data_IF_272176545919
#
_entry.id   IF_272176545919
#
_cell.length_a   1.000
_cell.length_b   1.000
_cell.length_c   1.000
_cell.angle_alpha   90.00
_cell.angle_beta   90.00
_cell.angle_gamma   90.00
#
_symmetry.space_group_name_H-M   'P 1'
#
loop_
_entity.id
_entity.type
_entity.pdbx_description
1 polymer ?
#
# COMPACT_ATOMS: atom_id res chain seq x y z
N UNK A 1 8.88 -49.68 8.59
CA UNK A 1 9.15 -48.24 9.09
C UNK A 1 8.68 -47.59 7.88
N UNK A 2 7.42 -47.12 8.11
CA UNK A 2 6.49 -46.19 7.35
C UNK A 2 7.01 -44.63 7.58
N UNK A 3 7.64 -43.80 6.80
CA UNK A 3 7.80 -42.50 7.07
C UNK A 3 6.91 -41.72 6.24
N UNK A 4 6.20 -40.38 7.44
CA UNK A 4 5.37 -39.73 6.60
C UNK A 4 5.99 -38.69 6.55
N UNK A 5 6.02 -37.69 5.40
CA UNK A 5 6.90 -36.61 5.42
C UNK A 5 5.76 -35.67 5.20
N UNK A 6 5.64 -34.26 5.92
CA UNK A 6 4.48 -33.26 5.49
C UNK A 6 5.31 -31.77 4.65
N UNK A 7 4.63 -32.43 3.37
CA UNK A 7 5.00 -31.66 1.95
C UNK A 7 4.13 -30.04 1.82
N UNK A 8 2.98 -29.91 2.62
CA UNK A 8 2.46 -29.22 2.65
C UNK A 8 2.79 -27.88 2.15
N UNK A 9 3.66 -27.53 2.96
CA UNK A 9 4.76 -26.25 2.89
C UNK A 9 5.41 -26.61 1.67
N UNK A 10 5.49 -27.38 1.34
CA UNK A 10 6.72 -27.07 0.22
C UNK A 10 5.77 -26.86 -1.46
N UNK A 11 4.53 -28.06 -1.21
CA UNK A 11 3.77 -27.50 -2.08
C UNK A 11 2.99 -26.03 -2.42
N UNK A 12 3.05 -25.49 -0.76
CA UNK A 12 2.28 -23.92 -1.10
C UNK A 12 3.25 -23.50 -1.56
N UNK A 13 4.75 -23.67 -1.61
CA UNK A 13 5.66 -22.40 -1.69
C UNK A 13 6.18 -22.49 -3.38
N UNK A 14 6.02 -23.95 -3.38
CA UNK A 14 5.85 -24.08 -5.06
C UNK A 14 4.93 -23.44 -6.22
N UNK A 15 3.59 -23.44 -5.59
CA UNK A 15 2.19 -22.82 -6.16
C UNK A 15 2.48 -21.30 -5.84
N UNK A 16 3.31 -20.93 -5.07
CA UNK A 16 3.05 -19.43 -5.06
C UNK A 16 4.40 -18.73 -5.88
N UNK A 17 5.30 -19.24 -5.57
CA UNK A 17 6.18 -19.04 -6.98
C UNK A 17 5.40 -18.99 -8.39
N UNK A 18 5.03 -20.27 -8.78
CA UNK A 18 4.59 -20.50 -10.30
C UNK A 18 3.48 -19.53 -10.15
N UNK A 19 2.53 -18.79 -9.55
CA UNK A 19 1.49 -18.11 -9.42
C UNK A 19 2.01 -16.77 -9.86
N UNK A 20 3.43 -16.49 -8.62
CA UNK A 20 3.91 -15.11 -8.85
C UNK A 20 4.51 -14.88 -10.10
N UNK A 21 5.12 -16.03 -11.11
CA UNK A 21 5.64 -15.69 -12.30
C UNK A 21 4.46 -15.63 -13.21
N UNK A 22 3.44 -16.06 -12.86
CA UNK A 22 2.12 -15.54 -13.96
C UNK A 22 1.16 -14.70 -14.12
N UNK A 23 1.44 -14.00 -12.57
CA UNK A 23 0.68 -12.65 -12.39
C UNK A 23 1.44 -11.28 -13.05
N UNK A 24 3.15 -11.84 -12.92
CA UNK A 24 4.33 -10.90 -13.30
C UNK A 24 4.19 -10.89 -14.95
N UNK A 25 3.85 -11.49 -15.01
CA UNK A 25 3.91 -11.81 -16.62
C UNK A 25 2.60 -11.15 -17.78
N UNK A 26 1.53 -11.39 -16.66
CA UNK A 26 0.19 -10.67 -17.12
C UNK A 26 0.26 -9.37 -16.89
N UNK A 27 0.70 -8.93 -15.86
CA UNK A 27 0.74 -7.65 -15.16
C UNK A 27 1.21 -6.90 -16.51
N UNK A 28 2.98 -7.47 -17.12
CA UNK A 28 3.71 -6.97 -18.13
C UNK A 28 2.42 -7.13 -19.17
N UNK A 29 2.22 -7.94 -19.89
CA UNK A 29 1.34 -7.86 -21.01
C UNK A 29 0.06 -7.40 -21.22
N UNK A 30 -0.93 -7.11 -20.18
CA UNK A 30 -1.88 -5.89 -19.76
C UNK A 30 -1.05 -4.36 -19.92
N UNK A 31 0.05 -4.14 -19.22
CA UNK A 31 0.66 -2.26 -19.09
C UNK A 31 1.11 -2.14 -20.64
N UNK A 32 1.05 -3.10 -21.23
CA UNK A 32 1.55 -3.20 -23.34
C UNK A 32 0.55 -2.49 -23.29
N UNK A 33 -0.63 -2.29 -23.85
CA UNK A 33 -1.96 -2.27 -24.51
C UNK A 33 -2.63 -0.77 -23.49
N UNK A 34 -1.82 -0.78 -22.36
CA UNK A 34 -2.75 0.53 -21.48
C UNK A 34 -1.65 2.14 -21.85
N UNK A 35 -0.34 1.96 -22.39
CA UNK A 35 0.85 2.70 -22.29
C UNK A 35 -0.32 3.51 -23.66
N UNK A 36 0.06 2.96 -25.12
CA UNK A 36 -0.44 3.45 -26.13
C UNK A 36 -1.60 4.16 -26.14
N UNK A 37 -2.48 3.36 -25.30
CA UNK A 37 -3.81 3.88 -25.30
C UNK A 37 -4.11 5.13 -24.48
N UNK A 38 -3.47 5.87 -23.07
CA UNK A 38 -2.59 6.67 -22.19
C UNK A 38 -2.21 7.87 -23.16
N UNK A 39 -1.28 7.63 -23.93
CA UNK A 39 -0.62 8.46 -24.76
C UNK A 39 -0.94 8.58 -25.69
N UNK A 40 -2.59 8.19 -26.94
CA UNK A 40 -3.12 8.37 -27.60
C UNK A 40 -4.23 9.78 -26.51
N UNK A 41 -4.63 9.07 -25.49
CA UNK A 41 -5.64 10.66 -24.75
C UNK A 41 -4.97 11.56 -24.81
N UNK A 42 -3.43 11.83 -24.33
CA UNK A 42 -2.92 13.24 -24.10
C UNK A 42 -2.46 13.75 -25.52
N UNK A 43 -2.22 12.91 -26.58
CA UNK A 43 -1.75 13.84 -27.90
C UNK A 43 -3.50 13.75 -28.51
N UNK A 44 -4.76 13.67 -28.26
CA UNK A 44 -5.82 14.13 -28.69
C UNK A 44 -6.09 15.46 -28.22
N UNK A 45 -5.82 15.02 -26.52
CA UNK A 45 -5.66 16.79 -25.74
C UNK A 45 -4.56 17.57 -26.28
N UNK A 46 -2.98 17.84 -26.41
CA UNK A 46 -2.11 18.31 -27.38
C UNK A 46 -2.51 19.17 -28.55
N UNK A 47 -3.04 18.29 -29.28
CA UNK A 47 -3.12 18.37 -31.04
C UNK A 47 -4.01 18.94 -30.94
N UNK A 48 -5.39 18.56 -30.41
CA UNK A 48 -6.73 18.82 -30.97
C UNK A 48 -7.13 20.16 -29.79
N UNK A 49 -7.10 20.38 -28.72
CA UNK A 49 -8.21 21.24 -27.39
C UNK A 49 -7.63 22.66 -28.51
N UNK A 50 -6.33 22.85 -28.90
CA UNK A 50 -6.18 24.23 -29.59
C UNK A 50 -6.83 24.76 -30.57
N UNK A 51 -7.50 23.85 -31.38
CA UNK A 51 -8.29 23.73 -32.49
C UNK A 51 -9.68 24.17 -32.37
N UNK A 52 -9.94 23.50 -31.51
CA UNK A 52 -11.55 23.63 -31.14
C UNK A 52 -11.67 24.78 -30.40
N UNK A 53 -13.17 24.97 -30.75
CA UNK A 53 -14.36 26.10 -29.91
C UNK A 53 -14.36 25.63 -28.55
N UNK A 54 -14.38 26.57 -27.28
CA UNK A 54 -14.15 26.63 -26.05
C UNK A 54 -15.60 25.23 -25.08
N UNK A 55 -16.59 24.74 -26.34
CA UNK A 55 -17.76 24.04 -25.73
C UNK A 55 -17.02 22.93 -26.07
N UNK A 56 -16.78 22.47 -27.02
CA UNK A 56 -15.94 21.35 -27.76
C UNK A 56 -14.71 20.79 -27.03
N UNK A 57 -13.82 21.96 -26.32
CA UNK A 57 -12.41 21.78 -26.03
C UNK A 57 -12.96 20.85 -24.19
N UNK A 58 -14.05 21.81 -23.86
CA UNK A 58 -14.09 21.47 -22.21
C UNK A 58 -15.07 19.49 -22.42
N UNK A 59 -15.44 19.45 -23.61
CA UNK A 59 -15.86 17.67 -23.79
C UNK A 59 -15.23 17.42 -24.08
N UNK A 60 -14.21 17.38 -25.10
CA UNK A 60 -12.74 16.94 -25.29
C UNK A 60 -11.56 16.66 -24.22
N UNK A 61 -12.23 17.88 -23.14
CA UNK A 61 -11.13 17.51 -21.78
C UNK A 61 -11.53 16.83 -20.96
N UNK A 62 -13.20 16.43 -20.66
CA UNK A 62 -13.66 15.50 -20.13
C UNK A 62 -13.38 14.36 -20.24
N UNK A 63 -13.76 14.07 -21.49
CA UNK A 63 -13.51 12.89 -21.92
C UNK A 63 -12.37 11.87 -22.07
N UNK A 64 -11.24 12.75 -22.85
CA UNK A 64 -10.11 12.47 -22.59
C UNK A 64 -9.31 12.21 -20.92
N UNK A 65 -9.86 13.21 -20.33
CA UNK A 65 -9.36 12.74 -18.61
C UNK A 65 -9.89 11.55 -18.09
N UNK A 66 -11.29 11.67 -18.42
CA UNK A 66 -11.55 9.67 -17.85
C UNK A 66 -10.93 8.79 -18.68
N UNK A 67 -10.60 8.92 -20.08
CA UNK A 67 -9.75 7.85 -20.44
C UNK A 67 -8.65 7.48 -19.60
N UNK A 68 -7.79 8.59 -19.62
CA UNK A 68 -6.58 8.69 -18.57
C UNK A 68 -6.64 7.75 -17.30
N UNK A 69 -7.86 8.41 -16.54
CA UNK A 69 -8.02 8.16 -15.23
C UNK A 69 -8.32 6.39 -15.27
N UNK A 70 -9.08 5.87 -15.98
CA UNK A 70 -9.41 4.49 -16.09
C UNK A 70 -8.32 3.74 -16.50
N UNK A 71 -7.34 4.55 -17.37
CA UNK A 71 -5.86 4.00 -17.69
C UNK A 71 -5.14 3.90 -16.58
N UNK A 72 -5.01 5.00 -15.81
CA UNK A 72 -4.08 4.82 -14.61
C UNK A 72 -4.55 3.95 -13.22
N UNK A 73 -5.66 4.11 -13.20
CA UNK A 73 -6.59 2.94 -12.17
C UNK A 73 -5.98 1.75 -12.34
N UNK A 74 -6.25 1.16 -13.84
CA UNK A 74 -6.03 0.18 -14.34
C UNK A 74 -4.36 -0.25 -14.14
N UNK A 75 -3.90 0.41 -14.24
CA UNK A 75 -2.47 0.18 -14.19
C UNK A 75 -1.81 0.37 -12.85
N UNK A 76 -2.36 1.11 -12.01
CA UNK A 76 -2.57 0.41 -10.11
C UNK A 76 -2.88 -0.72 -9.57
N UNK A 77 -4.17 -1.36 -10.33
CA UNK A 77 -4.36 -2.67 -10.34
C UNK A 77 -3.37 -3.44 -10.33
N UNK A 78 -3.14 -3.54 -11.64
CA UNK A 78 -2.41 -4.50 -12.12
C UNK A 78 -0.74 -4.35 -11.74
N UNK A 79 -0.41 -3.04 -11.30
CA UNK A 79 1.00 -3.01 -9.99
C UNK A 79 0.76 -3.71 -9.08
N UNK A 80 -0.80 -3.49 -8.09
CA UNK A 80 -0.99 -4.39 -7.16
C UNK A 80 -1.36 -5.51 -6.88
N UNK A 81 -1.94 -6.13 -7.84
CA UNK A 81 -1.79 -7.81 -8.50
C UNK A 81 -0.62 -8.28 -8.73
N UNK A 82 0.67 -7.69 -9.73
CA UNK A 82 1.82 -8.01 -9.69
C UNK A 82 2.69 -8.11 -8.15
N UNK A 83 2.44 -7.38 -7.35
CA UNK A 83 2.94 -7.04 -5.98
C UNK A 83 2.48 -7.58 -4.80
N UNK A 84 0.91 -8.66 -5.18
CA UNK A 84 1.00 -9.66 -4.46
C UNK A 84 1.31 -10.79 -4.53
N UNK A 85 1.02 -11.06 -5.49
CA UNK A 85 1.52 -12.19 -6.47
C UNK A 85 3.01 -12.67 -5.94
N UNK A 86 3.96 -11.35 -6.04
CA UNK A 86 5.59 -12.24 -5.85
C UNK A 86 5.88 -12.46 -4.77
N UNK A 87 6.31 -14.33 -4.71
CA UNK A 87 6.91 -14.66 -3.70
C UNK A 87 8.09 -13.66 -3.65
N UNK A 88 8.22 -13.94 -1.90
CA UNK A 88 9.45 -12.82 -1.59
C UNK A 88 10.30 -13.81 -1.41
N UNK A 89 11.73 -13.27 -1.83
CA UNK A 89 13.23 -13.26 -1.33
C UNK A 89 13.16 -12.18 -0.30
N UNK A 90 13.22 -12.29 0.86
CA UNK A 90 13.04 -10.98 1.71
C UNK A 90 14.44 -10.65 2.02
N UNK A 91 15.17 -9.81 1.72
CA UNK A 91 16.78 -9.07 2.10
C UNK A 91 16.21 -8.00 3.29
N UNK A 92 16.80 -8.51 4.25
CA UNK A 92 16.94 -8.07 5.55
C UNK A 92 18.09 -7.14 6.17
N UNK A 93 18.07 -5.99 6.02
CA UNK A 93 19.13 -4.82 6.41
C UNK A 93 18.95 -4.55 7.27
N UNK A 94 20.03 -3.68 7.74
CA UNK A 94 19.60 -3.24 9.35
C UNK A 94 19.60 -1.89 8.78
N UNK A 95 18.38 -1.12 9.21
CA UNK A 95 17.78 0.25 8.31
C UNK A 95 17.08 1.19 10.11
N UNK A 96 17.41 2.41 9.52
CA UNK A 96 17.12 3.18 10.85
C UNK A 96 15.47 3.30 10.46
N UNK A 97 14.76 3.35 11.13
CA UNK A 97 13.13 3.10 11.12
C UNK A 97 12.46 4.98 10.87
N UNK A 98 13.40 5.63 11.53
CA UNK A 98 13.13 7.10 11.57
C UNK A 98 13.25 7.65 10.06
N UNK A 99 14.29 7.39 9.62
CA UNK A 99 15.16 7.61 8.25
C UNK A 99 13.92 7.15 7.11
N UNK A 100 13.84 5.78 6.93
CA UNK A 100 12.67 5.46 6.02
C UNK A 100 11.41 5.77 6.04
N UNK A 101 10.90 6.28 7.10
CA UNK A 101 9.16 6.73 7.78
C UNK A 101 9.76 8.54 6.72
N UNK A 102 11.02 9.16 7.33
CA UNK A 102 11.07 10.46 6.46
C UNK A 102 11.01 10.16 5.18
N UNK A 103 11.98 9.71 4.58
CA UNK A 103 12.19 9.70 3.04
C UNK A 103 10.25 9.10 2.56
N UNK A 104 9.42 7.97 3.02
CA UNK A 104 8.40 8.48 2.39
C UNK A 104 7.68 9.06 2.64
N UNK A 105 7.55 10.03 4.01
CA UNK A 105 6.51 11.02 4.17
C UNK A 105 7.01 12.25 3.18
N UNK A 106 8.52 12.38 2.84
CA UNK A 106 8.45 13.65 1.69
C UNK A 106 8.18 13.48 0.80
N UNK A 107 7.68 12.06 0.01
CA UNK A 107 6.95 12.22 -1.51
C UNK A 107 5.54 12.63 -1.29
N UNK A 108 5.14 12.49 0.04
CA UNK A 108 3.65 13.41 0.10
C UNK A 108 3.45 14.96 0.70
N UNK A 109 4.81 15.27 1.04
CA UNK A 109 4.65 17.01 1.21
C UNK A 109 4.87 17.34 0.47
N UNK A 110 4.94 17.41 -0.77
CA UNK A 110 4.81 18.08 -2.60
C UNK A 110 3.12 18.74 -2.54
N UNK A 111 2.13 18.13 -1.30
CA UNK A 111 0.75 18.81 -1.51
C UNK A 111 0.52 19.64 0.03
N UNK A 112 0.78 20.35 -0.78
CA UNK A 112 0.65 21.51 0.99
C UNK A 112 -0.96 21.38 1.68
N UNK A 113 -2.03 20.69 0.77
CA UNK A 113 -2.99 20.11 1.58
C UNK A 113 -2.91 19.13 2.62
N UNK A 114 -1.44 18.20 2.77
CA UNK A 114 -1.64 17.30 3.29
C UNK A 114 -0.96 17.33 4.64
N UNK A 115 -0.88 17.15 5.77
CA UNK A 115 -0.77 17.10 7.10
C UNK A 115 -0.05 16.20 7.43
N UNK A 116 0.95 15.11 7.34
CA UNK A 116 1.76 14.12 7.74
C UNK A 116 2.96 14.35 8.80
N UNK A 117 2.54 14.01 9.68
CA UNK A 117 3.56 14.35 11.25
C UNK A 117 4.18 12.43 11.33
N UNK A 118 5.47 12.55 11.91
CA UNK A 118 6.02 11.50 12.63
C UNK A 118 6.08 12.09 14.36
N UNK A 119 5.70 11.50 15.07
CA UNK A 119 5.36 11.49 16.23
C UNK A 119 6.56 10.91 17.06
N UNK A 120 7.32 11.11 18.01
CA UNK A 120 8.64 10.62 18.21
C UNK A 120 9.35 9.91 17.32
N UNK A 121 10.45 10.89 17.40
CA UNK A 121 12.08 10.24 16.95
C UNK A 121 12.88 9.95 17.71
N UNK A 122 12.76 8.44 17.93
CA UNK A 122 13.65 7.23 18.73
C UNK A 122 14.80 7.13 18.06
N UNK A 123 15.99 6.89 17.75
CA UNK A 123 16.66 6.18 17.28
C UNK A 123 16.58 4.53 17.31
N UNK A 124 16.19 4.02 16.53
CA UNK A 124 15.64 2.93 16.68
C UNK A 124 16.20 2.12 14.99
N UNK A 125 17.34 0.98 15.18
CA UNK A 125 17.31 0.22 13.85
C UNK A 125 16.75 -1.30 13.90
N UNK A 126 16.30 -1.56 12.85
CA UNK A 126 15.38 -2.47 12.49
C UNK A 126 16.04 -3.21 11.33
N UNK A 127 15.75 -4.78 11.71
CA UNK A 127 16.32 -5.51 10.62
C UNK A 127 14.93 -5.70 9.58
N UNK A 128 14.53 -4.73 8.16
CA UNK A 128 13.44 -5.27 8.04
C UNK A 128 14.51 -4.93 5.91
N UNK A 129 13.42 -5.78 5.49
CA UNK A 129 13.08 -4.83 3.52
C UNK A 129 12.89 -3.72 3.35
N UNK A 130 13.72 -2.91 3.34
CA UNK A 130 13.50 -1.42 2.93
C UNK A 130 12.77 -1.37 2.00
N UNK A 131 12.41 -1.95 1.26
CA UNK A 131 11.74 -1.59 0.02
C UNK A 131 9.94 -2.22 0.53
N UNK A 132 9.89 -3.44 0.70
CA UNK A 132 8.73 -3.73 1.39
C UNK A 132 8.56 -3.18 2.26
N UNK A 133 8.88 -2.79 3.17
CA UNK A 133 8.47 -1.85 4.58
C UNK A 133 7.71 -0.35 3.97
N UNK A 134 8.85 0.07 2.71
CA UNK A 134 8.45 1.26 2.19
C UNK A 134 6.71 1.34 1.72
N UNK A 135 6.79 -0.02 0.95
CA UNK A 135 5.56 -0.43 0.16
C UNK A 135 4.06 -0.64 1.46
N UNK A 136 4.84 -0.79 2.28
CA UNK A 136 3.69 -1.13 3.57
C UNK A 136 3.25 0.48 4.19
N UNK A 137 4.25 1.42 4.09
CA UNK A 137 3.91 2.87 4.74
C UNK A 137 3.44 3.30 3.42
N UNK A 138 3.69 3.20 1.81
CA UNK A 138 2.84 4.01 1.28
C UNK A 138 1.25 3.55 1.35
N UNK A 139 1.43 2.35 1.21
CA UNK A 139 -0.24 1.44 1.14
C UNK A 139 -0.91 2.21 2.23
N UNK A 140 -0.72 2.36 3.38
CA UNK A 140 -1.43 2.79 4.82
C UNK A 140 -1.47 4.35 4.40
N UNK A 141 -0.63 5.31 4.11
CA UNK A 141 -0.86 6.59 3.66
C UNK A 141 -1.60 7.18 2.77
N UNK A 142 -1.60 5.83 1.68
CA UNK A 142 -2.35 6.13 0.22
C UNK A 142 -4.13 5.92 1.16
N UNK A 143 -4.23 4.53 1.87
CA UNK A 143 -5.17 4.46 1.69
C UNK A 143 -5.69 5.68 2.95
N UNK A 144 -5.10 6.16 3.67
CA UNK A 144 -5.64 7.34 4.70
C UNK A 144 -5.83 8.31 3.81
N UNK A 145 -4.95 8.67 3.04
CA UNK A 145 -5.24 9.98 1.89
C UNK A 145 -6.47 9.75 1.41
N UNK A 146 -6.95 8.87 0.63
CA UNK A 146 -7.87 8.73 -0.12
C UNK A 146 -9.66 8.33 0.91
N UNK A 147 -9.32 7.72 1.96
CA UNK A 147 -10.54 7.81 2.73
C UNK A 147 -10.45 9.44 3.32
N UNK A 148 -10.01 10.26 3.61
CA UNK A 148 -10.15 11.77 4.15
C UNK A 148 -10.68 12.07 2.80
N UNK A 149 -10.07 12.23 1.72
CA UNK A 149 -10.63 13.11 0.34
C UNK A 149 -11.89 12.59 -0.09
N UNK A 150 -12.40 11.45 -0.02
CA UNK A 150 -13.64 10.81 -0.61
C UNK A 150 -14.59 11.32 0.45
N UNK A 151 -14.18 11.58 1.85
CA UNK A 151 -15.34 11.87 2.82
C UNK A 151 -15.42 13.46 2.86
N UNK A 152 -14.73 14.45 1.64
CA UNK A 152 -14.38 15.72 1.94
C UNK A 152 -13.79 16.21 3.26
N UNK A 153 -12.89 15.40 3.74
CA UNK A 153 -12.24 16.01 5.40
C UNK A 153 -10.79 16.14 4.86
N UNK A 154 -10.00 16.83 5.92
CA UNK A 154 -8.74 17.45 6.03
C UNK A 154 -7.99 16.13 6.11
N UNK A 155 -6.73 15.92 5.56
CA UNK A 155 -6.12 14.98 5.29
C UNK A 155 -4.87 15.22 6.20
N UNK A 156 -5.12 14.41 7.81
CA UNK A 156 -4.17 14.58 8.92
C UNK A 156 -3.69 12.90 9.07
N UNK A 157 -2.34 13.01 9.20
CA UNK A 157 -1.98 11.34 9.23
C UNK A 157 -1.01 11.76 10.34
N UNK A 158 -0.84 10.71 11.13
CA UNK A 158 -0.10 10.74 12.09
C UNK A 158 0.71 9.36 12.64
N UNK A 159 2.10 9.50 12.38
CA UNK A 159 2.90 8.04 12.37
C UNK A 159 3.52 8.06 14.00
N UNK A 160 3.58 6.61 14.45
CA UNK A 160 4.46 6.82 15.58
C UNK A 160 4.60 5.67 15.69
N UNK A 161 5.96 5.30 16.08
CA UNK A 161 6.71 4.33 16.72
C UNK A 161 6.82 3.71 18.49
N UNK A 162 6.90 2.65 18.99
CA UNK A 162 7.66 3.05 20.49
C UNK A 162 7.91 0.97 20.51
N UNK A 163 9.04 1.09 21.28
CA UNK A 163 9.37 -0.30 22.03
C UNK A 163 8.16 -1.09 22.89
N UNK A 164 7.57 -2.19 22.67
CA UNK A 164 7.14 -3.04 23.72
C UNK A 164 7.25 -4.34 23.83
N UNK A 165 6.98 -4.52 24.95
CA UNK A 165 7.53 -6.55 25.88
C UNK A 165 6.13 -6.84 25.28
N UNK A 166 6.92 -8.39 24.74
CA UNK A 166 5.92 -8.86 24.65
C UNK A 166 6.16 -10.48 25.12
N UNK A 167 5.87 -10.94 26.60
CA UNK A 167 6.15 -11.91 26.99
C UNK A 167 7.97 -11.69 27.18
N UNK A 168 9.12 -12.71 26.59
CA UNK A 168 10.57 -12.45 26.59
C UNK A 168 11.26 -11.56 25.18
N UNK A 169 10.44 -11.07 24.56
CA UNK A 169 11.09 -10.51 23.18
C UNK A 169 10.24 -9.49 23.01
N UNK A 170 11.19 -8.22 22.84
CA UNK A 170 11.18 -7.00 22.65
C UNK A 170 10.23 -6.80 20.76
N UNK A 171 9.33 -5.99 21.02
CA UNK A 171 8.55 -5.67 19.34
C UNK A 171 8.58 -4.30 19.50
N UNK A 172 8.67 -3.63 17.94
CA UNK A 172 8.14 -2.43 17.90
C UNK A 172 7.01 -2.50 16.82
N UNK A 173 6.09 -1.57 18.35
CA UNK A 173 4.82 -1.12 17.69
C UNK A 173 5.08 0.22 16.65
N UNK A 174 4.55 -0.17 15.31
CA UNK A 174 4.57 1.11 14.55
C UNK A 174 3.01 1.21 14.51
N UNK A 175 2.35 2.46 14.32
CA UNK A 175 0.97 3.18 13.98
C UNK A 175 0.68 4.24 13.20
N UNK A 176 0.07 3.64 12.33
CA UNK A 176 -0.43 4.89 11.16
C UNK A 176 -1.48 5.30 11.68
N UNK A 177 -2.31 6.45 12.14
CA UNK A 177 -3.36 6.69 12.31
C UNK A 177 -3.50 7.89 11.32
N UNK A 178 -5.19 8.21 10.82
CA UNK A 178 -5.26 9.31 10.19
C UNK A 178 -6.32 9.18 11.09
N UNK A 179 -7.70 10.82 10.69
CA UNK A 179 -8.55 11.08 11.26
C UNK A 179 -9.55 11.37 10.01
N UNK A 180 -9.93 10.73 9.40
CA UNK A 180 -10.60 10.23 8.39
C UNK A 180 -12.11 9.77 8.91
N UNK A 181 -13.30 9.19 8.09
CA UNK A 181 -14.13 8.61 8.31
C UNK A 181 -14.56 7.54 9.19
N UNK A 182 -13.29 6.52 9.50
CA UNK A 182 -13.03 5.31 9.92
C UNK A 182 -13.60 4.43 9.01
N UNK A 183 -13.32 2.73 9.59
CA UNK A 183 -13.79 2.08 9.19
C UNK A 183 -15.37 1.63 9.15
N UNK A 184 -16.51 0.96 8.44
CA UNK A 184 -17.34 0.39 8.74
C UNK A 184 -17.28 -1.08 9.77
N UNK A 185 -18.04 -1.37 10.62
CA UNK A 185 -17.78 -2.14 11.34
C UNK A 185 -18.01 -3.77 10.44
N UNK A 186 -18.84 -4.02 9.79
CA UNK A 186 -18.92 -4.90 8.80
C UNK A 186 -17.35 -4.99 7.82
N UNK A 187 -16.64 -3.93 7.52
CA UNK A 187 -15.54 -4.21 6.90
C UNK A 187 -14.36 -4.48 7.59
N UNK A 188 -14.52 -4.60 9.09
CA UNK A 188 -13.36 -4.76 9.68
C UNK A 188 -12.48 -6.00 9.91
N UNK A 189 -13.80 -7.02 9.87
CA UNK A 189 -12.86 -8.21 10.34
C UNK A 189 -12.49 -8.80 8.75
N UNK A 190 -12.97 -8.02 7.61
CA UNK A 190 -12.18 -8.52 6.22
C UNK A 190 -11.25 -7.58 6.03
N UNK A 191 -11.02 -6.56 6.16
CA UNK A 191 -10.35 -5.35 6.07
C UNK A 191 -9.00 -5.82 5.77
N UNK A 192 -8.35 -6.92 5.74
CA UNK A 192 -7.08 -7.69 5.38
C UNK A 192 -7.04 -8.42 4.58
N UNK A 193 -8.09 -9.06 4.26
CA UNK A 193 -8.60 -9.97 3.39
C UNK A 193 -8.15 -9.11 1.83
N UNK A 194 -7.90 -10.32 0.75
CA UNK A 194 -7.68 -9.36 -0.60
C UNK A 194 -8.90 -9.53 -1.46
N UNK A 195 -9.00 -8.32 -1.88
CA UNK A 195 -10.28 -7.57 -3.33
C UNK A 195 -11.25 -7.14 -1.83
N UNK A 196 -11.16 -7.15 -0.58
CA UNK A 196 -11.56 -6.53 0.97
C UNK A 196 -11.79 -4.87 0.54
N UNK A 197 -12.47 -4.27 -0.62
CA UNK A 197 -13.07 -2.71 -0.34
C UNK A 197 -14.04 -2.31 -0.75
N UNK A 198 -14.38 -0.95 0.09
CA UNK A 198 -15.51 0.44 0.35
C UNK A 198 -15.39 1.05 -1.05
N UNK A 199 -14.38 1.16 -1.95
CA UNK A 199 -14.14 2.28 -2.31
C UNK A 199 -14.08 1.54 -3.65
N UNK A 200 -14.80 2.86 -4.71
CA UNK A 200 -15.87 2.35 -6.16
C UNK A 200 -14.46 1.87 -7.18
N UNK A 201 -13.30 2.67 -6.65
CA UNK A 201 -12.03 2.46 -7.48
C UNK A 201 -11.01 1.79 -6.75
N UNK A 202 -11.30 1.53 -5.72
CA UNK A 202 -9.90 0.48 -5.20
C UNK A 202 -9.86 -0.71 -5.27
N UNK A 203 -8.69 -1.15 -5.61
CA UNK A 203 -8.60 -2.80 -5.92
C UNK A 203 -8.50 -3.69 -4.50
N UNK A 204 -8.81 -3.10 -3.43
CA UNK A 204 -8.57 -3.54 -2.15
C UNK A 204 -7.70 -4.63 -1.71
N UNK A 205 -6.47 -4.24 -2.52
CA UNK A 205 -5.10 -5.52 -2.51
C UNK A 205 -4.24 -4.59 -1.50
N UNK A 206 -4.10 -3.20 -1.21
CA UNK A 206 -3.06 -2.71 -1.04
C UNK A 206 -3.14 -2.55 0.93
N UNK A 207 -4.22 -3.31 1.47
CA UNK A 207 -3.79 -4.05 2.78
C UNK A 207 -3.96 -5.05 3.15
N UNK A 208 -4.17 -6.39 2.43
CA UNK A 208 -3.74 -7.91 2.23
C UNK A 208 -2.34 -7.54 1.78
N UNK A 209 -1.51 -7.06 0.82
CA UNK A 209 0.06 -6.35 0.74
C UNK A 209 0.42 -6.10 2.19
N UNK A 210 -0.02 -5.25 2.59
CA UNK A 210 0.26 -4.87 3.70
C UNK A 210 0.16 -6.03 4.87
N UNK A 211 -0.34 -6.73 5.14
CA UNK A 211 -0.73 -8.31 6.07
C UNK A 211 0.53 -8.99 5.27
N UNK A 212 0.34 -9.54 4.29
CA UNK A 212 1.08 -10.28 3.58
C UNK A 212 2.97 -10.01 3.92
N UNK A 213 3.37 -8.30 3.69
CA UNK A 213 4.72 -7.89 4.01
C UNK A 213 5.16 -8.14 5.95
N UNK A 214 4.14 -7.82 6.64
CA UNK A 214 4.02 -7.93 7.91
C UNK A 214 4.22 -9.30 8.21
N UNK A 215 3.38 -10.60 7.65
CA UNK A 215 3.64 -11.57 7.97
C UNK A 215 4.74 -12.58 7.39
N UNK A 216 5.30 -11.85 6.41
CA UNK A 216 6.83 -12.17 5.89
C UNK A 216 8.12 -11.81 6.72
N UNK A 217 7.18 -10.53 7.45
CA UNK A 217 8.19 -10.08 8.45
C UNK A 217 8.39 -11.13 10.34
N UNK A 218 7.31 -11.79 10.14
CA UNK A 218 6.87 -12.38 11.68
C UNK A 218 6.22 -11.45 12.50
N UNK A 219 5.34 -10.63 11.88
CA UNK A 219 5.06 -9.63 12.92
C UNK A 219 3.39 -10.42 12.66
N UNK A 220 2.49 -9.24 13.46
CA UNK A 220 1.32 -9.04 13.04
C UNK A 220 0.76 -7.51 12.61
N UNK A 221 -0.47 -7.20 12.10
CA UNK A 221 -1.08 -6.03 11.89
C UNK A 221 -2.72 -6.26 12.13
N UNK A 222 -3.34 -4.88 12.81
CA UNK A 222 -4.71 -5.15 13.06
C UNK A 222 -5.07 -3.32 13.07
N UNK A 223 -6.57 -3.26 13.00
CA UNK A 223 -6.75 -1.88 12.85
C UNK A 223 -8.05 -1.55 14.26
N UNK A 224 -8.26 -0.32 14.05
CA UNK A 224 -8.80 -0.10 15.10
C UNK A 224 -9.82 1.19 14.74
N UNK A 225 -10.89 1.68 15.24
CA UNK A 225 -11.25 3.10 14.72
C UNK A 225 -11.02 3.70 15.59
N UNK A 226 -10.87 5.10 15.69
CA UNK A 226 -10.80 6.20 17.01
C UNK A 226 -11.72 6.90 17.13
N UNK A 227 -11.96 7.05 18.43
CA UNK A 227 -13.04 8.32 18.78
C UNK A 227 -12.32 9.71 18.66
N UNK A 228 -13.07 10.87 18.14
CA UNK A 228 -14.53 10.72 17.38
C UNK A 228 -14.54 9.90 16.34
N UNK A 229 -13.45 10.23 15.37
CA UNK A 229 -13.88 9.74 13.99
C UNK A 229 -11.90 9.34 13.50
N UNK A 230 -11.97 8.35 12.67
CA UNK A 230 -10.43 8.11 11.80
C UNK A 230 -10.45 6.59 12.17
N UNK A 231 -9.08 6.04 11.68
CA UNK A 231 -8.64 4.57 11.48
C UNK A 231 -7.26 5.11 12.16
N UNK A 232 -7.18 3.51 13.04
CA UNK A 232 -5.43 3.48 13.56
C UNK A 232 -4.94 1.92 13.30
N UNK A 233 -4.17 1.59 12.14
CA UNK A 233 -3.75 0.77 11.67
C UNK A 233 -2.17 0.65 12.28
N UNK A 234 -2.67 -0.62 13.35
CA UNK A 234 -1.26 -0.72 14.43
C UNK A 234 -0.10 -2.42 13.67
N UNK A 235 0.86 -2.21 13.35
CA UNK A 235 2.10 -2.89 12.84
C UNK A 235 2.94 -3.59 14.14
N UNK A 236 2.99 -4.76 14.50
CA UNK A 236 3.75 -5.30 15.29
C UNK A 236 4.97 -6.04 14.96
N UNK A 237 5.90 -5.91 14.96
CA UNK A 237 7.72 -6.78 14.23
C UNK A 237 8.50 -6.89 15.32
N UNK A 238 8.74 -8.18 15.98
CA UNK A 238 9.48 -8.89 16.59
C UNK A 238 11.34 -7.93 16.22
N UNK A 239 12.00 -7.37 17.69
CA UNK A 239 12.23 -6.62 17.24
C UNK A 239 14.14 -7.96 17.77
N UNK A 240 14.15 -8.06 16.62
CA UNK A 240 15.78 -9.15 16.32
C UNK A 240 17.00 -7.97 16.71
N UNK A 241 17.46 -8.44 18.09
CA UNK A 241 18.85 -7.91 18.74
C UNK A 241 19.84 -8.00 17.62
N UNK A 242 20.12 -6.97 17.29
CA UNK A 242 21.23 -7.15 16.72
C UNK A 242 22.20 -7.40 17.27
N UNK A 243 23.16 -8.79 17.60
CA UNK A 243 24.02 -8.98 18.88
C UNK A 243 25.51 -7.89 18.30
N UNK A 244 25.99 -7.63 19.40
CA UNK A 244 27.09 -6.47 19.30
C UNK A 244 28.21 -7.40 18.66
#
# INVERSE_FOLDING_TARGET
>A
VIVFDDVTSLIQAQRDIAWGEVARRLAHEIKNPLTPIQLSAERLQSKYMPLLPPDQTDLLRKLTKTIIQQVDAMKDMVNDFSDYAKSPSIHLDSLPLDTLIHEVITLYQSNSKHTITLKQEMALVLKLDSNRFRQVLHNLIKNAIDASEEAGMPVTINIGYSIIQKATIDWVELTVRDYGPGIPDDMMNVLFEPYATSKISGTGLGLAIVKKIVDEHQGTVRAKNHDPHGTCIIIQIPLKRVAP
#
